data_IF_669327238229
#
_entry.id   IF_669327238229
#
_cell.length_a   1.000
_cell.length_b   1.000
_cell.length_c   1.000
_cell.angle_alpha   90.00
_cell.angle_beta   90.00
_cell.angle_gamma   90.00
#
_symmetry.space_group_name_H-M   'P 1'
#
loop_
_entity.id
_entity.type
_entity.pdbx_description
1 polymer ?
#
# COMPACT_ATOMS: atom_id res chain seq x y z
N UNK A 1 28.76 43.18 -10.53
CA UNK A 1 28.98 42.02 -9.26
C UNK A 1 27.69 42.37 -8.57
N UNK A 2 27.95 43.27 -8.25
CA UNK A 2 26.95 43.67 -6.86
C UNK A 2 25.95 43.38 -6.72
N UNK A 3 24.59 43.88 -7.99
CA UNK A 3 23.73 42.68 -8.63
C UNK A 3 23.34 41.64 -8.33
N UNK A 4 24.79 40.88 -9.02
CA UNK A 4 24.69 39.14 -9.00
C UNK A 4 24.31 38.75 -7.54
N UNK A 5 25.15 39.16 -6.74
CA UNK A 5 25.25 38.73 -5.03
C UNK A 5 23.70 39.02 -4.67
N UNK A 6 23.37 40.33 -4.90
CA UNK A 6 21.84 40.59 -4.64
C UNK A 6 20.26 39.36 -4.92
N UNK A 7 21.06 39.46 -6.17
CA UNK A 7 19.95 38.08 -6.54
C UNK A 7 20.19 37.00 -5.86
N UNK A 8 21.85 36.65 -5.71
CA UNK A 8 21.85 35.62 -5.14
C UNK A 8 21.23 35.24 -4.09
N UNK A 9 21.57 36.28 -2.95
CA UNK A 9 21.10 36.78 -1.72
C UNK A 9 19.53 36.01 -1.82
N UNK A 10 18.42 36.81 -2.99
CA UNK A 10 17.00 36.57 -2.68
C UNK A 10 16.80 35.46 -3.08
N UNK A 11 17.05 34.64 -3.98
CA UNK A 11 17.07 32.92 -4.50
C UNK A 11 17.67 32.41 -3.20
N UNK A 12 18.49 32.48 -2.55
CA UNK A 12 18.84 31.60 -1.52
C UNK A 12 17.69 31.55 -0.25
N UNK A 13 17.51 33.07 0.00
CA UNK A 13 16.52 33.20 0.93
C UNK A 13 14.90 32.30 0.72
N UNK A 14 14.22 32.00 -0.65
CA UNK A 14 13.42 31.77 -1.42
C UNK A 14 13.22 30.30 -0.71
N UNK A 15 14.26 29.52 -2.07
CA UNK A 15 14.81 28.62 -1.18
C UNK A 15 15.12 27.99 0.21
N UNK A 16 15.59 28.23 0.88
CA UNK A 16 15.48 28.36 2.36
C UNK A 16 14.11 27.47 2.86
N UNK A 17 13.12 27.98 2.62
CA UNK A 17 11.43 28.18 2.82
C UNK A 17 11.20 26.91 2.31
N UNK A 18 11.60 27.24 0.77
CA UNK A 18 10.43 26.36 -0.36
C UNK A 18 10.84 24.88 -0.25
N UNK A 19 12.38 24.54 -0.34
CA UNK A 19 12.57 23.22 0.07
C UNK A 19 12.35 22.35 1.23
N UNK A 20 12.38 22.58 2.56
CA UNK A 20 11.46 21.70 3.15
C UNK A 20 10.18 21.91 3.33
N UNK A 21 9.25 23.00 2.90
CA UNK A 21 8.03 22.79 2.44
C UNK A 21 7.82 21.67 1.19
N UNK A 22 8.65 21.71 0.23
CA UNK A 22 8.90 20.70 -0.63
C UNK A 22 8.92 19.37 -0.30
N UNK A 23 9.70 19.07 0.35
CA UNK A 23 9.80 17.75 1.01
C UNK A 23 8.59 16.97 2.07
N UNK A 24 7.86 17.95 2.63
CA UNK A 24 6.88 17.54 3.65
C UNK A 24 5.88 17.35 2.19
N UNK A 25 5.17 18.02 1.54
CA UNK A 25 4.28 18.01 0.43
C UNK A 25 4.48 16.35 -0.41
N UNK A 26 6.32 16.47 -0.41
CA UNK A 26 6.30 14.74 -1.01
C UNK A 26 6.10 13.65 -0.20
N UNK A 27 6.06 13.69 1.16
CA UNK A 27 6.24 12.97 1.81
C UNK A 27 4.11 12.28 1.74
N UNK A 28 3.27 13.89 2.43
CA UNK A 28 2.20 13.96 2.59
C UNK A 28 1.53 13.05 1.06
N UNK A 29 2.23 13.15 -0.23
CA UNK A 29 1.32 12.72 -1.73
C UNK A 29 1.83 11.17 -1.31
N UNK A 30 3.11 10.89 -0.82
CA UNK A 30 3.61 9.10 -1.08
C UNK A 30 2.67 8.45 -0.06
N UNK A 31 2.60 8.84 1.25
CA UNK A 31 0.99 8.45 1.83
C UNK A 31 -0.11 8.55 1.49
N UNK A 32 -0.87 9.42 1.10
CA UNK A 32 -1.96 9.44 0.06
C UNK A 32 -2.13 7.95 -1.16
N UNK A 33 -0.64 8.00 -1.96
CA UNK A 33 -0.54 6.84 -2.78
C UNK A 33 -0.61 5.75 -2.45
N UNK A 34 -0.02 5.68 -1.59
CA UNK A 34 0.16 4.55 -0.53
C UNK A 34 -1.36 4.11 -0.16
N UNK A 35 -2.02 4.53 0.43
CA UNK A 35 -3.37 4.40 1.15
C UNK A 35 -3.97 4.07 -0.53
N UNK A 36 -3.86 4.90 -1.61
CA UNK A 36 -4.54 4.71 -3.04
C UNK A 36 -4.23 2.84 -3.38
N UNK A 37 -2.59 2.52 -3.19
CA UNK A 37 -2.38 0.91 -3.89
C UNK A 37 -3.12 0.06 -2.85
N UNK A 38 -3.28 0.13 -1.31
CA UNK A 38 -4.12 -0.67 -0.69
C UNK A 38 -5.16 -0.59 -0.87
N UNK A 39 -5.76 0.34 -1.24
CA UNK A 39 -7.38 0.22 -1.86
C UNK A 39 -7.34 -0.59 -3.09
N UNK A 40 -6.20 -0.33 -3.82
CA UNK A 40 -6.34 -0.89 -4.94
C UNK A 40 -6.13 -2.30 -4.94
N UNK A 41 -5.74 -2.95 -3.74
CA UNK A 41 -5.36 -4.48 -3.36
C UNK A 41 -6.75 -4.79 -3.32
N UNK A 42 -7.65 -4.10 -2.05
CA UNK A 42 -9.00 -4.46 -1.32
C UNK A 42 -9.93 -4.56 -2.73
N UNK A 43 -9.68 -3.46 -3.42
CA UNK A 43 -10.38 -3.69 -4.82
C UNK A 43 -9.83 -5.03 -5.56
N UNK A 44 -8.99 -5.49 -5.47
CA UNK A 44 -8.63 -6.33 -6.35
C UNK A 44 -9.27 -7.58 -6.35
N UNK A 45 -8.83 -7.78 -4.58
CA UNK A 45 -9.14 -8.76 -3.78
C UNK A 45 -10.72 -8.89 -3.97
N UNK A 46 -11.08 -7.92 -3.41
CA UNK A 46 -12.64 -8.29 -3.83
C UNK A 46 -13.48 -8.81 -4.96
N UNK A 47 -12.84 -8.39 -6.40
CA UNK A 47 -13.18 -8.75 -7.76
C UNK A 47 -12.57 -10.45 -7.99
N UNK A 48 -11.33 -10.80 -6.98
CA UNK A 48 -10.63 -11.90 -7.14
C UNK A 48 -11.50 -12.93 -6.46
N UNK A 49 -12.32 -12.99 -5.28
CA UNK A 49 -13.24 -13.34 -4.28
C UNK A 49 -14.37 -13.85 -4.94
N UNK A 50 -14.81 -12.92 -5.91
CA UNK A 50 -16.04 -13.30 -6.69
C UNK A 50 -16.23 -13.89 -7.83
N UNK A 51 -14.99 -13.80 -8.46
CA UNK A 51 -14.52 -14.64 -9.82
C UNK A 51 -13.90 -15.35 -9.88
N UNK A 52 -12.41 -15.46 -9.02
CA UNK A 52 -11.67 -16.46 -9.21
C UNK A 52 -11.76 -17.61 -8.46
N UNK A 53 -11.86 -17.28 -6.84
CA UNK A 53 -11.62 -18.16 -5.68
C UNK A 53 -13.46 -17.73 -5.15
N UNK A 54 -14.54 -17.95 -5.31
CA UNK A 54 -15.48 -17.97 -4.58
C UNK A 54 -15.41 -18.17 -3.11
N UNK A 55 -15.34 -16.84 -2.12
CA UNK A 55 -14.88 -16.57 -0.83
C UNK A 55 -13.48 -17.06 0.05
N UNK A 56 -12.59 -17.01 -1.35
CA UNK A 56 -11.04 -17.26 -1.08
C UNK A 56 -10.75 -15.78 -1.37
N UNK A 57 -9.74 -15.38 -0.93
CA UNK A 57 -9.06 -14.30 -1.16
C UNK A 57 -7.20 -14.73 -1.14
N UNK A 58 -6.64 -14.14 -2.18
CA UNK A 58 -5.05 -14.37 -2.96
C UNK A 58 -4.20 -14.10 -1.60
N UNK A 59 -3.08 -14.73 -1.58
CA UNK A 59 -1.95 -14.33 -0.53
C UNK A 59 -0.76 -13.82 -0.95
N UNK A 60 -0.99 -13.50 -2.08
CA UNK A 60 0.72 -12.75 -2.59
C UNK A 60 -0.50 -12.01 -3.74
N UNK A 61 0.56 -11.23 -4.53
CA UNK A 61 0.20 -9.88 -5.07
C UNK A 61 0.17 -10.70 -6.81
N UNK A 62 1.39 -11.51 -6.67
CA UNK A 62 1.27 -12.36 -8.65
C UNK A 62 0.32 -12.61 -8.48
N UNK A 63 -0.18 -13.59 -7.64
CA UNK A 63 -1.68 -14.35 -7.87
C UNK A 63 -2.37 -13.62 -8.50
N UNK A 64 -3.32 -12.52 -7.76
CA UNK A 64 -3.70 -11.26 -8.22
C UNK A 64 -3.49 -11.14 -9.82
N UNK A 65 -2.10 -10.59 -10.44
CA UNK A 65 -2.00 -10.37 -11.53
C UNK A 65 -1.83 -11.64 -12.37
N UNK A 66 -1.84 -12.68 -12.29
CA UNK A 66 -2.02 -13.94 -12.95
C UNK A 66 -3.86 -13.88 -13.42
N UNK A 67 -4.16 -14.29 -15.13
CA UNK A 67 -5.31 -14.11 -15.43
C UNK A 67 -5.51 -15.58 -14.77
N UNK A 68 -6.80 -15.75 -14.59
CA UNK A 68 -7.77 -17.17 -14.64
C UNK A 68 -7.68 -17.22 -16.18
N UNK A 69 -7.80 -18.68 -16.76
CA UNK A 69 -7.82 -19.78 -17.59
C UNK A 69 -9.38 -18.81 -18.46
N UNK A 70 -9.28 -17.83 -19.77
CA UNK A 70 -9.95 -17.51 -20.54
C UNK A 70 -10.26 -16.28 -20.48
N UNK A 71 -9.54 -15.48 -19.50
CA UNK A 71 -8.86 -14.02 -19.45
C UNK A 71 -7.38 -13.48 -19.94
N UNK A 72 -7.50 -12.40 -20.26
CA UNK A 72 -6.21 -12.00 -20.71
C UNK A 72 -5.25 -11.15 -19.58
N UNK A 73 -6.40 -10.54 -18.85
CA UNK A 73 -6.31 -9.47 -17.70
C UNK A 73 -6.46 -10.24 -16.41
N UNK A 74 -5.31 -9.78 -15.12
CA UNK A 74 -5.90 -10.11 -13.67
C UNK A 74 -5.99 -9.28 -13.43
N UNK A 75 -6.36 -9.36 -11.78
CA UNK A 75 -6.95 -8.77 -10.64
C UNK A 75 -6.31 -6.96 -10.64
N UNK A 76 -5.52 -7.39 -10.62
CA UNK A 76 -4.59 -5.81 -10.52
C UNK A 76 -3.79 -5.82 -11.21
N UNK A 77 -3.24 -4.48 -11.25
CA UNK A 77 -2.34 -3.75 -12.19
C UNK A 77 -0.75 -4.56 -12.39
N UNK A 78 -0.20 -4.48 -13.56
CA UNK A 78 1.15 -5.29 -13.72
C UNK A 78 2.59 -4.32 -12.53
N UNK A 79 1.93 -3.73 -12.31
CA UNK A 79 3.13 -2.45 -11.41
C UNK A 79 2.98 -2.65 -9.75
N UNK A 80 1.83 -3.88 -9.60
CA UNK A 80 1.85 -3.75 -8.37
C UNK A 80 2.06 -5.67 -8.16
N UNK A 81 2.26 -6.39 -9.63
CA UNK A 81 2.17 -7.59 -9.86
C UNK A 81 3.32 -8.32 -8.53
N UNK A 82 4.40 -7.56 -8.00
CA UNK A 82 5.58 -8.32 -7.75
C UNK A 82 5.19 -8.02 -6.12
N UNK A 83 5.73 -9.14 -5.35
CA UNK A 83 5.31 -9.14 -3.73
C UNK A 83 6.97 -9.53 -3.41
N UNK A 84 7.50 -8.58 -2.05
CA UNK A 84 6.97 -6.85 -2.37
C UNK A 84 7.05 -5.89 -3.68
N UNK A 85 5.95 -5.20 -3.64
CA UNK A 85 5.82 -4.04 -4.83
C UNK A 85 6.24 -2.91 -4.32
N UNK A 86 7.19 -2.21 -4.96
CA UNK A 86 7.90 -1.07 -4.19
C UNK A 86 6.88 0.34 -5.66
N UNK A 87 6.51 1.39 -4.51
CA UNK A 87 5.70 2.21 -5.83
C UNK A 87 5.42 3.94 -4.49
N UNK A 88 6.20 4.63 -5.21
CA UNK A 88 5.54 6.37 -4.66
C UNK A 88 6.71 6.03 -3.32
N UNK A 89 7.86 5.63 -3.13
CA UNK A 89 8.65 5.72 -1.82
C UNK A 89 8.10 4.70 -0.60
N UNK A 90 7.03 3.68 -0.92
CA UNK A 90 6.56 2.48 0.14
C UNK A 90 6.55 1.14 -0.55
N UNK A 91 7.04 0.17 0.40
CA UNK A 91 6.91 -0.80 0.07
C UNK A 91 5.24 -1.58 0.25
N UNK A 92 4.71 -1.97 -0.48
CA UNK A 92 3.32 -2.63 -0.64
C UNK A 92 3.64 -4.62 -0.57
N UNK A 93 2.75 -4.78 0.76
CA UNK A 93 3.19 -6.53 0.56
C UNK A 93 1.83 -7.17 0.87
N UNK A 94 1.31 -8.28 0.06
CA UNK A 94 0.21 -8.86 0.53
C UNK A 94 0.74 -10.16 0.88
N UNK A 95 0.10 -10.66 2.32
CA UNK A 95 0.52 -11.59 2.84
C UNK A 95 -1.06 -12.83 3.36
N UNK A 96 -0.81 -13.72 4.10
CA UNK A 96 -1.68 -14.40 5.04
C UNK A 96 -2.09 -13.54 5.67
N UNK A 97 -3.33 -13.44 6.06
CA UNK A 97 -4.80 -12.62 6.67
C UNK A 97 -4.95 -14.04 8.09
N UNK A 98 -5.59 -13.61 9.08
CA UNK A 98 -6.17 -14.28 9.76
C UNK A 98 -7.59 -14.99 9.33
N UNK A 99 -7.22 -16.54 8.69
CA UNK A 99 -8.63 -16.97 8.38
C UNK A 99 -8.03 -18.42 8.00
N UNK A 100 -9.10 -19.39 7.61
CA UNK A 100 -8.76 -20.66 7.46
C UNK A 100 -8.54 -20.95 5.83
N UNK A 101 -8.30 -22.09 5.44
CA UNK A 101 -8.19 -22.13 4.19
C UNK A 101 -9.29 -22.47 3.07
N UNK A 102 -8.94 -21.80 2.35
CA UNK A 102 -10.44 -21.27 1.24
C UNK A 102 -10.40 -22.27 0.02
N UNK A 103 -11.36 -21.78 -0.75
CA UNK A 103 -11.23 -23.10 -1.94
C UNK A 103 -10.30 -22.44 -3.57
N UNK A 104 -9.66 -23.81 -3.67
CA UNK A 104 -8.63 -23.36 -4.59
C UNK A 104 -9.33 -22.39 -5.89
N UNK A 105 -8.10 -21.44 -6.48
CA UNK A 105 -8.81 -20.61 -7.70
C UNK A 105 -8.60 -21.08 -8.59
N UNK A 106 -9.35 -19.99 -9.54
CA UNK A 106 -9.09 -20.62 -11.09
C UNK A 106 -8.13 -21.23 -12.01
N UNK A 107 -6.99 -20.80 -11.31
CA UNK A 107 -5.49 -21.60 -11.55
C UNK A 107 -4.90 -22.79 -10.74
N UNK A 108 -5.87 -23.59 -9.67
CA UNK A 108 -5.39 -24.19 -8.75
C UNK A 108 -4.59 -23.85 -7.59
N UNK A 109 -4.91 -22.34 -7.48
CA UNK A 109 -3.95 -21.85 -6.26
C UNK A 109 -4.71 -21.85 -4.99
N UNK A 110 -3.96 -22.29 -3.89
CA UNK A 110 -4.28 -22.18 -2.73
C UNK A 110 -4.37 -20.93 -2.30
N UNK A 111 -6.24 -20.36 -1.37
CA UNK A 111 -6.37 -19.09 -1.15
C UNK A 111 -6.81 -19.22 0.38
N UNK A 112 -6.90 -18.15 0.87
CA UNK A 112 -7.48 -18.64 2.61
C UNK A 112 -8.79 -17.39 2.64
N UNK A 113 -8.93 -17.28 3.80
CA UNK A 113 -10.48 -16.48 4.11
C UNK A 113 -10.37 -15.25 4.24
N UNK A 114 -9.07 -14.94 4.32
CA UNK A 114 -8.39 -13.36 5.03
C UNK A 114 -6.79 -13.29 4.61
N UNK A 115 -7.08 -11.94 4.08
CA UNK A 115 -5.68 -11.69 3.87
C UNK A 115 -5.56 -10.62 4.49
N UNK A 116 -3.90 -10.06 4.46
CA UNK A 116 -3.94 -8.81 5.15
C UNK A 116 -2.24 -7.83 3.94
N UNK A 117 -2.88 -6.87 3.65
CA UNK A 117 -1.87 -6.02 2.85
C UNK A 117 -0.87 -4.61 4.06
N UNK A 118 0.09 -4.44 3.69
CA UNK A 118 0.83 -3.21 4.25
C UNK A 118 1.00 -2.21 3.17
N UNK A 119 1.05 -1.22 3.67
CA UNK A 119 2.32 -0.49 2.73
C UNK A 119 3.16 0.44 4.11
N UNK A 120 4.44 0.14 3.78
CA UNK A 120 5.90 0.46 4.69
C UNK A 120 6.68 1.70 4.22
N UNK A 121 6.79 2.76 4.71
CA UNK A 121 7.60 4.01 3.91
C UNK A 121 9.20 3.08 4.12
N UNK A 122 9.42 3.25 2.81
CA UNK A 122 11.04 2.55 2.20
C UNK A 122 12.17 3.36 3.69
N UNK A 123 12.06 4.84 3.60
CA UNK A 123 12.66 6.09 4.69
C UNK A 123 11.52 6.51 5.58
N UNK A 124 11.15 5.90 6.84
CA UNK A 124 10.59 6.54 8.03
C UNK A 124 11.28 8.56 7.86
N UNK A 125 10.32 9.17 7.80
CA UNK A 125 11.09 10.36 7.81
C UNK A 125 11.34 11.08 6.44
N UNK A 126 11.70 10.36 5.46
CA UNK A 126 12.35 10.95 3.97
C UNK A 126 10.86 10.40 2.63
N UNK A 127 10.47 9.39 3.00
CA UNK A 127 9.42 9.13 1.83
C UNK A 127 8.13 8.93 2.54
N UNK A 128 7.84 8.76 4.11
CA UNK A 128 6.52 9.34 4.21
C UNK A 128 6.60 9.02 6.29
N UNK A 129 6.07 9.57 7.01
CA UNK A 129 6.03 8.89 8.46
C UNK A 129 5.26 7.51 8.92
N UNK A 130 3.88 7.93 8.23
CA UNK A 130 2.82 6.41 8.63
C UNK A 130 3.11 5.62 7.86
N UNK A 131 2.71 4.35 8.21
CA UNK A 131 2.68 3.05 7.81
C UNK A 131 1.14 2.92 7.88
N UNK A 132 0.58 1.93 6.87
CA UNK A 132 -0.95 1.53 6.82
C UNK A 132 -1.16 0.33 6.77
N UNK A 133 -1.96 -0.44 7.16
CA UNK A 133 -2.46 -1.74 6.50
C UNK A 133 -4.25 -1.88 6.37
N UNK A 134 -4.35 -3.00 5.82
CA UNK A 134 -6.23 -3.19 5.52
C UNK A 134 -5.97 -4.71 5.51
N UNK A 135 -6.80 -5.44 5.99
CA UNK A 135 -7.85 -6.38 5.96
C UNK A 135 -8.96 -7.05 4.59
N UNK A 136 -8.95 -8.05 4.74
CA UNK A 136 -10.46 -8.91 4.38
C UNK A 136 -11.76 -8.01 4.66
N UNK A 137 -11.67 -7.17 5.38
CA UNK A 137 -12.80 -5.96 5.98
C UNK A 137 -12.98 -4.79 5.40
N UNK A 138 -11.74 -4.71 4.21
CA UNK A 138 -11.52 -3.32 3.71
C UNK A 138 -11.30 -2.43 4.67
N UNK A 139 -11.42 -2.41 6.08
CA UNK A 139 -10.54 -1.30 6.86
C UNK A 139 -9.00 -1.16 6.80
N UNK A 140 -8.95 0.54 6.56
CA UNK A 140 -7.63 0.59 6.34
C UNK A 140 -6.84 1.17 8.01
N UNK A 141 -5.85 0.94 8.78
CA UNK A 141 -5.36 1.16 9.36
C UNK A 141 -4.03 2.07 9.50
N UNK A 142 -4.20 2.61 10.37
CA UNK A 142 -2.68 3.98 10.26
C UNK A 142 -1.93 3.44 11.66
N UNK A 143 -0.43 3.42 11.60
CA UNK A 143 0.45 3.87 12.54
C UNK A 143 1.51 4.73 12.17
N UNK A 144 1.46 5.66 13.16
CA UNK A 144 2.02 7.03 12.81
C UNK A 144 3.84 6.68 13.01
N UNK A 145 4.18 5.35 13.82
CA UNK A 145 5.86 5.21 14.04
C UNK A 145 6.35 4.26 12.34
N UNK A 146 6.04 4.36 11.29
CA UNK A 146 6.32 3.97 9.49
C UNK A 146 6.26 2.31 9.80
N UNK A 147 5.82 1.39 11.10
CA UNK A 147 5.85 0.37 11.20
C UNK A 147 4.66 0.21 10.55
N UNK A 148 3.88 -0.90 9.87
CA UNK A 148 2.51 -1.16 9.79
C UNK A 148 2.15 -2.27 11.24
N UNK A 149 0.66 -2.01 10.88
CA UNK A 149 0.18 -2.61 12.35
C UNK A 149 0.18 -4.12 11.78
N UNK A 150 0.31 -4.84 12.63
CA UNK A 150 0.26 -6.38 12.39
C UNK A 150 -1.14 -7.02 12.57
N UNK A 151 -1.24 -8.13 11.94
CA UNK A 151 -2.35 -8.99 11.87
C UNK A 151 -3.66 -9.12 12.50
N UNK A 152 -3.24 -8.49 13.97
CA UNK A 152 -3.48 -8.96 15.15
C UNK A 152 -4.33 -8.00 16.10
N UNK A 153 -3.01 -6.94 15.60
CA UNK A 153 -3.83 -5.60 16.02
C UNK A 153 -4.86 -4.54 14.85
N UNK A 154 -5.48 -5.19 14.02
CA UNK A 154 -6.12 -5.16 13.07
C UNK A 154 -7.34 -5.53 13.06
N UNK A 155 -7.28 -7.12 14.41
CA UNK A 155 -8.49 -7.47 14.75
C UNK A 155 -9.55 -7.39 15.50
N UNK A 156 -10.87 -7.21 15.93
CA UNK A 156 -11.56 -6.38 16.55
C UNK A 156 -10.84 -6.79 18.02
N UNK A 157 -10.83 -5.50 18.59
CA UNK A 157 -9.83 -5.95 19.83
C UNK A 157 -8.84 -5.18 19.81
N UNK A 158 -7.91 -5.23 19.10
CA UNK A 158 -6.30 -5.64 18.71
C UNK A 158 -5.62 -4.35 19.08
N UNK A 159 -6.37 -2.80 19.31
CA UNK A 159 -5.79 -1.90 19.91
C UNK A 159 -5.10 -1.18 18.30
N UNK A 160 -5.82 -1.19 16.82
CA UNK A 160 -5.18 -0.80 15.54
C UNK A 160 -5.85 0.70 15.41
N UNK A 161 -5.16 1.50 14.96
CA UNK A 161 -5.54 2.47 15.38
C UNK A 161 -6.23 2.90 13.64
N UNK A 162 -7.89 2.60 13.41
CA UNK A 162 -8.24 2.77 11.66
C UNK A 162 -8.03 4.22 11.65
N UNK A 163 -7.99 4.25 10.28
CA UNK A 163 -7.98 5.57 9.32
C UNK A 163 -9.50 6.07 8.89
N UNK A 164 -10.08 7.44 9.38
CA UNK A 164 -11.11 8.07 9.33
C UNK A 164 -11.35 8.48 8.06
#
# INVERSE_FOLDING_TARGET
MFELLVVVGIISAILAISVPMLMRARMAANEAAAIGSLRTVSSAEAGYSGAAAPGGYAILLATLATPCPGSSVGFISPDLSIDPSTRNGYIITLAPGSGVAGPDDCNGSATLTGYYSTAEPISAGRTGHRAFASTHRAVLFVDPTGVPPTNAQMAPGGGGTPLQ
#
